data_IF_641719330714
#
_entry.id   IF_641719330714
#
_cell.length_a   1.000
_cell.length_b   1.000
_cell.length_c   1.000
_cell.angle_alpha   90.00
_cell.angle_beta   90.00
_cell.angle_gamma   90.00
#
_symmetry.space_group_name_H-M   'P 1'
#
loop_
_entity.id
_entity.type
_entity.pdbx_description
1 polymer ?
#
# COMPACT_ATOMS: atom_id res chain seq x y z
N UNK A 1 -7.78 23.52 -4.51
CA UNK A 1 -6.42 23.41 -3.63
C UNK A 1 -6.89 21.83 -2.71
N UNK A 2 -6.68 20.54 -3.09
CA UNK A 2 -6.85 19.33 -2.39
C UNK A 2 -6.44 19.74 -0.46
N UNK A 3 -7.59 19.44 0.03
CA UNK A 3 -7.89 19.60 1.58
C UNK A 3 -8.19 18.42 1.66
N UNK A 4 -7.32 18.20 2.84
CA UNK A 4 -7.03 16.88 3.58
C UNK A 4 -8.16 16.74 4.72
N UNK A 5 -8.29 15.46 5.24
CA UNK A 5 -9.47 14.91 5.90
C UNK A 5 -9.85 15.86 6.85
N UNK A 6 -9.07 16.44 7.14
CA UNK A 6 -8.67 17.66 8.30
C UNK A 6 -8.67 19.10 8.17
N UNK A 7 -8.95 19.30 6.85
CA UNK A 7 -10.19 20.46 6.23
C UNK A 7 -8.49 21.70 6.02
N UNK A 8 -7.13 21.19 6.45
CA UNK A 8 -6.79 21.97 6.02
C UNK A 8 -6.01 21.78 4.16
N UNK A 9 -5.48 22.30 3.64
CA UNK A 9 -4.35 21.96 3.15
C UNK A 9 -2.99 22.36 2.94
N UNK A 10 -1.60 21.53 2.52
CA UNK A 10 -0.99 21.30 2.99
C UNK A 10 -0.22 22.26 2.87
N UNK A 11 -0.42 23.52 2.35
CA UNK A 11 0.44 24.73 1.99
C UNK A 11 0.09 25.67 3.65
N UNK A 12 -1.29 25.76 4.00
CA UNK A 12 -1.54 25.79 5.11
C UNK A 12 -0.66 25.32 6.56
N UNK A 13 -0.74 24.40 6.72
CA UNK A 13 0.21 23.73 7.67
C UNK A 13 1.24 24.15 7.49
N UNK A 14 2.55 24.30 6.55
CA UNK A 14 3.31 24.21 6.14
C UNK A 14 3.36 26.15 6.52
N UNK A 15 2.60 26.96 6.10
CA UNK A 15 3.43 28.37 6.00
C UNK A 15 2.00 29.42 6.71
N UNK A 16 0.83 28.84 7.68
CA UNK A 16 0.49 29.76 8.17
C UNK A 16 -1.23 29.91 7.53
N UNK A 17 -0.50 30.28 6.45
CA UNK A 17 -1.88 31.04 5.80
C UNK A 17 -2.54 30.06 4.38
N UNK A 18 -3.58 30.55 3.66
CA UNK A 18 -3.58 30.10 2.45
C UNK A 18 -3.16 30.22 1.19
N UNK A 19 -2.77 29.26 0.62
CA UNK A 19 -1.95 29.71 -0.83
C UNK A 19 -3.01 30.50 -2.31
N UNK A 20 -2.03 32.06 -2.44
CA UNK A 20 -2.50 32.23 -3.51
C UNK A 20 -2.21 31.99 -5.06
N UNK A 21 -2.84 31.59 -5.45
CA UNK A 21 -2.81 30.67 -6.67
C UNK A 21 -2.18 31.78 -8.09
N UNK A 22 -1.40 31.20 -8.99
CA UNK A 22 -0.88 32.05 -9.86
C UNK A 22 -2.06 33.12 -10.60
N UNK A 23 -2.87 32.25 -10.83
CA UNK A 23 -4.24 32.57 -11.47
C UNK A 23 -4.91 33.50 -10.98
N UNK A 24 -4.50 33.80 -9.61
CA UNK A 24 -5.53 35.04 -8.29
C UNK A 24 -4.44 35.89 -8.73
N UNK A 25 -3.33 35.45 -9.05
CA UNK A 25 -2.50 37.09 -9.01
C UNK A 25 -2.48 37.87 -10.78
N UNK A 26 -2.92 37.03 -11.64
CA UNK A 26 -2.81 37.55 -13.07
C UNK A 26 -4.09 38.04 -13.08
N UNK A 27 -5.23 37.50 -12.74
CA UNK A 27 -6.71 37.77 -12.44
C UNK A 27 -7.33 37.74 -11.13
N UNK A 28 -7.24 39.37 -10.94
CA UNK A 28 -7.20 39.97 -9.17
C UNK A 28 -8.74 39.51 -9.06
N UNK A 29 -8.81 38.31 -8.30
CA UNK A 29 -10.12 38.19 -7.63
C UNK A 29 -10.10 38.77 -5.85
N UNK A 30 -11.59 39.01 -5.85
CA UNK A 30 -11.50 39.51 -4.59
C UNK A 30 -10.61 39.40 -3.25
N UNK A 31 -10.51 38.31 -3.10
CA UNK A 31 -8.87 37.88 -2.53
C UNK A 31 -7.87 38.74 -2.32
N UNK A 32 -7.30 39.03 -3.88
CA UNK A 32 -5.90 39.66 -3.87
C UNK A 32 -6.64 41.51 -4.63
N UNK A 33 -8.11 41.54 -4.69
CA UNK A 33 -8.03 43.10 -5.31
C UNK A 33 -8.49 43.98 -4.30
N UNK A 34 -8.82 43.53 -3.34
CA UNK A 34 -9.15 44.40 -1.76
C UNK A 34 -8.36 43.84 -0.52
N UNK A 35 -7.46 44.03 -0.76
CA UNK A 35 -6.00 43.55 -0.22
C UNK A 35 -5.97 45.07 0.88
N UNK A 36 -6.16 45.22 2.67
CA UNK A 36 -5.38 45.90 3.27
C UNK A 36 -4.18 45.59 3.79
N UNK A 37 -3.40 45.89 3.30
CA UNK A 37 -1.94 45.74 3.98
C UNK A 37 -1.70 46.05 5.41
N UNK A 38 -1.96 46.72 5.97
CA UNK A 38 -2.10 46.57 8.07
C UNK A 38 -2.46 45.36 8.57
N UNK A 39 -4.30 45.27 8.00
CA UNK A 39 -5.01 44.33 8.78
C UNK A 39 -4.30 42.75 8.23
N UNK A 40 -3.98 42.88 6.59
CA UNK A 40 -3.19 41.23 6.16
C UNK A 40 -1.99 40.86 6.84
N UNK A 41 -1.40 42.18 7.65
CA UNK A 41 0.24 41.81 8.57
C UNK A 41 -0.14 41.10 9.70
N UNK A 42 -1.20 42.20 10.34
CA UNK A 42 -1.83 41.54 11.80
C UNK A 42 -2.39 39.96 11.33
N UNK A 43 -3.34 39.77 10.34
CA UNK A 43 -3.87 38.98 10.66
C UNK A 43 -2.52 37.43 10.27
N UNK A 44 -1.53 38.05 9.66
CA UNK A 44 -0.80 37.07 9.29
C UNK A 44 -0.15 36.71 10.99
N UNK A 45 0.47 37.76 11.46
CA UNK A 45 0.81 37.22 12.90
C UNK A 45 -0.05 36.42 13.54
N UNK A 46 -0.81 36.95 13.51
CA UNK A 46 -2.02 35.69 14.24
C UNK A 46 -1.81 34.38 13.55
N UNK A 47 -2.18 34.46 12.61
CA UNK A 47 -2.13 32.60 12.01
C UNK A 47 -0.30 32.29 11.97
N UNK A 48 0.41 32.80 12.34
CA UNK A 48 1.89 32.40 12.89
C UNK A 48 1.57 32.00 14.05
N UNK A 49 1.39 33.01 15.15
CA UNK A 49 1.14 32.41 16.86
C UNK A 49 0.04 31.20 16.76
N UNK A 50 -0.65 31.16 16.27
CA UNK A 50 -2.03 29.73 16.07
C UNK A 50 -1.70 28.50 15.26
N UNK A 51 -0.35 28.81 14.50
CA UNK A 51 0.08 27.36 13.20
C UNK A 51 0.42 26.02 14.14
N UNK A 52 1.15 26.22 15.43
CA UNK A 52 1.65 25.13 15.98
C UNK A 52 0.50 24.02 16.70
N UNK A 53 -0.63 24.68 17.23
CA UNK A 53 -2.05 24.47 17.81
C UNK A 53 -2.68 23.94 16.19
N UNK A 54 -2.29 24.54 15.30
CA UNK A 54 -3.36 24.17 13.77
C UNK A 54 -2.39 22.54 13.15
N UNK A 55 -1.71 22.53 13.67
CA UNK A 55 -0.34 21.23 13.08
C UNK A 55 -0.65 20.39 14.17
N UNK A 56 -0.32 20.82 15.16
CA UNK A 56 -1.27 19.64 16.76
C UNK A 56 -2.18 19.36 15.98
N UNK A 57 -3.35 19.56 15.88
CA UNK A 57 -4.69 19.46 16.00
C UNK A 57 -4.49 18.84 14.22
N UNK A 58 -3.99 18.96 13.24
CA UNK A 58 -4.08 18.19 11.90
C UNK A 58 -2.94 16.82 12.45
N UNK A 59 -2.07 17.11 13.12
CA UNK A 59 -1.81 15.41 13.26
C UNK A 59 -2.31 14.24 14.20
N UNK A 60 -3.04 15.07 15.04
CA UNK A 60 -4.21 14.14 15.89
C UNK A 60 -5.20 13.61 15.13
N UNK A 61 -5.52 14.53 14.12
CA UNK A 61 -6.94 13.93 13.09
C UNK A 61 -5.99 13.06 11.98
N UNK A 62 -5.19 13.33 12.07
CA UNK A 62 -4.30 12.22 10.48
C UNK A 62 -4.28 10.94 11.59
N UNK A 63 -3.66 10.91 12.55
CA UNK A 63 -3.57 9.95 13.63
C UNK A 63 -4.78 9.39 13.89
N UNK A 64 -5.97 9.55 14.14
CA UNK A 64 -7.35 9.03 14.13
C UNK A 64 -7.47 8.49 12.99
N UNK A 65 -6.84 9.01 12.11
CA UNK A 65 -7.79 8.60 10.58
C UNK A 65 -6.78 7.45 10.11
N UNK A 66 -5.78 7.50 10.10
CA UNK A 66 -4.88 6.19 9.98
C UNK A 66 -5.08 5.08 10.92
N UNK A 67 -5.36 5.17 12.11
CA UNK A 67 -5.50 4.30 12.98
C UNK A 67 -6.81 3.43 12.67
N UNK A 68 -8.16 4.98 12.31
CA UNK A 68 -9.39 3.90 12.23
C UNK A 68 -9.20 3.10 10.69
N UNK A 69 -8.35 3.36 9.43
CA UNK A 69 -7.97 2.81 8.41
C UNK A 69 -6.84 1.88 8.78
N UNK A 70 -6.22 1.63 9.34
CA UNK A 70 -5.10 0.29 9.98
C UNK A 70 -6.30 -0.71 10.78
N UNK A 71 -7.06 0.17 11.74
CA UNK A 71 -8.24 -1.07 12.17
C UNK A 71 -9.17 -2.19 11.70
N UNK A 72 -9.41 -1.47 10.51
CA UNK A 72 -10.74 -1.41 9.11
C UNK A 72 -9.48 -2.51 8.34
N UNK A 73 -8.46 -2.26 8.14
CA UNK A 73 -7.77 -2.98 6.84
C UNK A 73 -7.50 -4.74 8.04
N UNK A 74 -7.31 -4.11 8.99
CA UNK A 74 -6.28 -5.42 9.93
C UNK A 74 -7.74 -6.55 10.58
N UNK A 75 -8.69 -5.72 10.67
CA UNK A 75 -9.86 -6.81 10.77
C UNK A 75 -10.38 -7.50 9.78
N UNK A 76 -9.85 -7.41 8.40
CA UNK A 76 -10.27 -8.04 7.09
C UNK A 76 -9.63 -8.47 6.37
N UNK A 77 -7.99 -8.59 7.08
CA UNK A 77 -7.06 -9.59 6.38
C UNK A 77 -7.34 -11.29 7.32
N UNK A 78 -7.15 -11.92 6.30
CA UNK A 78 -7.51 -13.09 6.75
C UNK A 78 -5.98 -13.85 7.20
N UNK A 79 -6.05 -14.15 8.26
CA UNK A 79 -4.93 -14.78 9.04
C UNK A 79 -4.43 -16.37 8.42
N UNK A 80 -3.98 -16.33 6.60
CA UNK A 80 -2.94 -17.30 6.17
C UNK A 80 -2.01 -17.17 6.45
N UNK A 81 -1.22 -17.92 7.02
CA UNK A 81 0.26 -18.12 7.31
C UNK A 81 0.59 -19.06 6.75
N UNK A 82 1.89 -19.18 6.19
CA UNK A 82 3.05 -20.31 5.89
C UNK A 82 4.07 -21.06 6.37
N UNK A 83 4.17 -21.92 6.60
CA UNK A 83 5.28 -22.34 7.09
C UNK A 83 6.24 -22.72 6.59
N UNK A 84 7.37 -22.84 6.39
CA UNK A 84 8.86 -23.79 5.89
C UNK A 84 7.98 -25.07 5.76
N UNK A 85 8.38 -25.30 4.54
CA UNK A 85 7.79 -26.76 4.06
C UNK A 85 6.19 -26.72 3.25
N UNK A 86 5.72 -25.75 3.44
CA UNK A 86 4.30 -25.30 2.48
C UNK A 86 4.55 -25.09 1.08
N UNK A 87 3.45 -25.65 0.33
CA UNK A 87 2.88 -25.57 -1.00
C UNK A 87 2.19 -24.20 -1.37
N UNK A 88 2.91 -23.51 -1.93
CA UNK A 88 2.44 -22.36 -2.93
C UNK A 88 2.45 -21.87 -3.99
N UNK A 89 1.00 -21.26 -5.18
CA UNK A 89 1.37 -20.33 -5.61
C UNK A 89 1.63 -19.49 -5.38
N UNK A 90 2.27 -18.68 -6.53
CA UNK A 90 2.92 -17.30 -6.80
C UNK A 90 1.95 -16.63 -7.83
N UNK A 91 1.82 -15.39 -7.50
CA UNK A 91 1.05 -14.64 -8.90
C UNK A 91 1.89 -14.25 -9.75
N UNK A 92 1.83 -15.15 -11.23
CA UNK A 92 2.52 -14.70 -12.00
C UNK A 92 2.38 -12.77 -12.43
N UNK A 93 3.91 -12.37 -12.09
CA UNK A 93 3.80 -10.58 -12.38
C UNK A 93 3.40 -10.45 -14.10
N UNK A 94 2.77 -10.06 -14.29
CA UNK A 94 2.52 -9.93 -16.54
C UNK A 94 4.00 -9.19 -16.64
N UNK A 95 5.29 -8.86 -16.28
CA UNK A 95 6.33 -7.85 -16.82
C UNK A 95 7.61 -8.97 -16.92
N UNK A 96 7.55 -10.76 -16.30
CA UNK A 96 8.84 -11.24 -16.87
C UNK A 96 7.82 -11.88 -17.81
N UNK A 97 9.20 -10.78 -19.43
CA UNK A 97 9.03 -11.28 -20.37
C UNK A 97 9.69 -12.47 -21.08
N UNK A 98 8.85 -13.50 -21.09
CA UNK A 98 9.19 -14.41 -21.86
C UNK A 98 8.16 -15.48 -22.04
N UNK A 99 7.87 -16.24 -23.18
CA UNK A 99 6.89 -16.45 -24.09
C UNK A 99 5.47 -16.70 -23.47
N UNK A 100 4.42 -15.88 -24.47
CA UNK A 100 2.90 -16.57 -23.44
C UNK A 100 2.19 -15.06 -23.51
N UNK A 101 2.45 -14.04 -23.49
CA UNK A 101 1.95 -12.78 -23.70
C UNK A 101 0.65 -12.98 -22.55
N UNK A 102 -0.64 -11.99 -22.34
CA UNK A 102 -1.48 -12.08 -21.80
C UNK A 102 -2.99 -12.84 -21.48
N UNK A 103 -2.60 -14.24 -22.07
CA UNK A 103 -3.13 -15.42 -21.48
C UNK A 103 -2.47 -16.67 -21.05
N UNK A 104 -1.24 -16.32 -19.96
CA UNK A 104 -1.13 -16.90 -19.09
C UNK A 104 -1.74 -17.11 -17.91
N UNK A 105 -1.73 -18.29 -17.21
CA UNK A 105 -2.27 -18.56 -15.73
C UNK A 105 -1.42 -17.43 -14.51
N UNK A 106 -2.75 -16.74 -14.17
CA UNK A 106 -2.67 -15.98 -12.91
C UNK A 106 -1.66 -16.33 -11.72
N UNK A 107 -1.72 -17.78 -11.95
CA UNK A 107 -0.61 -18.49 -10.45
C UNK A 107 -0.29 -19.66 -10.99
N UNK A 108 1.49 -19.35 -10.78
CA UNK A 108 2.37 -19.61 -11.17
C UNK A 108 3.22 -20.74 -10.00
N UNK A 109 3.49 -22.19 -9.68
CA UNK A 109 4.03 -23.52 -9.25
C UNK A 109 3.31 -24.38 -9.47
N UNK A 110 3.67 -25.47 -8.51
CA UNK A 110 3.91 -25.14 -7.03
C UNK A 110 5.28 -24.45 -6.98
N UNK A 111 5.42 -24.08 -5.74
CA UNK A 111 6.71 -23.73 -5.01
C UNK A 111 7.20 -23.77 -3.12
N UNK A 112 7.94 -23.97 -2.99
CA UNK A 112 7.92 -24.64 -1.29
C UNK A 112 8.14 -22.94 -0.47
N UNK A 113 7.63 -23.43 0.10
CA UNK A 113 8.04 -21.69 1.21
C UNK A 113 9.52 -22.57 1.98
N UNK A 114 10.53 -21.71 1.48
CA UNK A 114 12.13 -22.18 2.18
C UNK A 114 11.97 -21.14 3.43
N UNK A 115 11.48 -19.84 3.71
CA UNK A 115 11.93 -19.36 4.75
C UNK A 115 10.86 -18.17 4.96
N UNK A 116 10.01 -18.06 6.53
CA UNK A 116 9.04 -17.14 7.13
C UNK A 116 9.80 -16.04 7.48
N UNK A 117 9.85 -15.02 6.94
CA UNK A 117 10.62 -14.20 6.97
C UNK A 117 9.91 -12.70 8.46
N UNK A 118 8.77 -13.01 8.56
CA UNK A 118 7.97 -12.45 8.83
C UNK A 118 6.86 -11.28 8.56
N UNK A 119 6.03 -10.85 9.34
CA UNK A 119 5.18 -9.54 8.40
C UNK A 119 4.31 -9.91 7.14
N UNK A 120 4.24 -11.25 6.57
CA UNK A 120 3.41 -12.08 5.94
C UNK A 120 4.78 -12.13 4.35
N UNK A 121 6.13 -12.04 4.97
CA UNK A 121 7.03 -12.15 3.64
C UNK A 121 7.91 -13.36 3.63
N UNK A 122 8.00 -14.18 2.69
CA UNK A 122 8.26 -14.97 2.67
C UNK A 122 9.52 -15.52 1.31
N UNK A 123 10.36 -16.22 1.29
CA UNK A 123 11.22 -16.82 0.55
C UNK A 123 10.98 -18.02 -0.20
N UNK A 124 10.06 -18.15 -1.44
CA UNK A 124 10.16 -19.85 -2.01
C UNK A 124 11.17 -20.17 -2.58
N UNK A 125 11.17 -21.64 -2.97
CA UNK A 125 12.04 -22.70 -3.75
C UNK A 125 11.62 -23.35 -4.48
N UNK A 126 11.70 -23.44 -5.74
CA UNK A 126 11.44 -24.50 -6.50
C UNK A 126 11.57 -25.79 -6.40
N UNK A 127 10.66 -26.86 -6.94
CA UNK A 127 10.90 -28.25 -5.88
C UNK A 127 12.11 -28.98 -6.57
N UNK A 128 13.32 -28.13 -7.25
CA UNK A 128 14.19 -28.82 -7.25
C UNK A 128 15.56 -28.12 -6.33
N UNK A 129 15.22 -27.97 -5.56
CA UNK A 129 15.69 -27.09 -4.20
C UNK A 129 16.31 -25.91 -4.83
N UNK A 130 16.33 -25.17 -6.08
CA UNK A 130 16.85 -23.85 -6.25
C UNK A 130 16.00 -22.47 -5.38
N UNK A 131 16.68 -21.62 -4.46
CA UNK A 131 15.86 -20.63 -4.17
C UNK A 131 16.20 -19.46 -4.95
N UNK A 132 14.14 -18.64 -5.35
CA UNK A 132 13.60 -17.55 -5.80
C UNK A 132 14.78 -16.96 -4.74
N UNK A 133 15.34 -15.43 -6.22
CA UNK A 133 16.02 -14.45 -5.47
C UNK A 133 15.22 -13.45 -4.97
N UNK A 134 13.81 -13.31 -5.22
CA UNK A 134 12.77 -12.22 -4.73
C UNK A 134 12.01 -12.73 -3.60
N UNK A 135 11.49 -12.08 -2.64
CA UNK A 135 11.24 -12.46 -1.28
C UNK A 135 9.52 -12.01 -1.54
N UNK A 136 8.60 -12.52 -1.36
CA UNK A 136 7.15 -12.86 -1.67
C UNK A 136 6.08 -12.53 -0.57
N UNK A 137 5.32 -11.38 -0.73
CA UNK A 137 4.29 -10.70 0.17
C UNK A 137 2.89 -12.12 0.22
N UNK A 138 2.69 -12.02 1.09
CA UNK A 138 1.62 -13.32 1.44
C UNK A 138 0.15 -13.10 0.44
N UNK A 139 -0.26 -11.89 0.11
CA UNK A 139 -0.95 -11.09 -0.40
C UNK A 139 -0.96 -12.00 -1.71
N UNK A 140 0.34 -12.14 -2.12
CA UNK A 140 0.80 -12.53 -3.83
C UNK A 140 0.80 -13.82 -3.77
N UNK A 141 0.22 -15.27 -2.51
CA UNK A 141 0.54 -16.43 -2.29
C UNK A 141 -0.63 -16.70 -2.34
N UNK A 142 -0.88 -18.38 -2.65
CA UNK A 142 -1.84 -19.06 -2.89
C UNK A 142 -1.60 -20.35 -1.87
N UNK A 143 -1.90 -20.89 -0.79
CA UNK A 143 -1.78 -22.07 -0.41
C UNK A 143 -2.27 -23.61 -1.80
N UNK A 144 -1.26 -24.31 -1.50
CA UNK A 144 -1.32 -25.41 -2.77
C UNK A 144 -1.13 -26.49 -1.83
N UNK A 145 -2.22 -27.51 -1.86
CA UNK A 145 -2.41 -28.55 -1.22
C UNK A 145 -2.03 -30.05 -2.21
N UNK A 146 -0.44 -29.99 -2.46
CA UNK A 146 -0.15 -31.89 -2.40
C UNK A 146 -0.29 -33.07 -1.79
N UNK A 147 -1.78 -33.49 -2.88
CA UNK A 147 -1.78 -34.78 -1.98
C UNK A 147 -0.53 -35.85 -2.72
N UNK A 148 0.07 -36.04 -1.52
CA UNK A 148 1.59 -36.96 -1.60
C UNK A 148 0.96 -38.34 -1.22
N UNK A 149 0.39 -39.07 -2.45
CA UNK A 149 -0.18 -40.31 -2.26
C UNK A 149 1.28 -41.25 -1.43
N UNK A 150 0.96 -41.06 -0.25
CA UNK A 150 1.73 -42.38 0.28
C UNK A 150 2.04 -43.64 0.02
N UNK A 151 2.90 -44.46 -0.56
CA UNK A 151 2.53 -45.94 -1.00
C UNK A 151 1.45 -46.53 -1.92
N UNK A 152 1.77 -46.48 -3.70
CA UNK A 152 2.12 -47.84 -4.00
C UNK A 152 1.80 -47.91 -5.82
N UNK A 153 2.54 -48.04 -6.43
CA UNK A 153 2.50 -48.27 -7.66
C UNK A 153 1.59 -47.87 -8.60
N UNK A 154 2.18 -46.79 -9.48
CA UNK A 154 1.42 -46.46 -10.86
C UNK A 154 1.79 -45.23 -11.42
N UNK A 155 2.38 -44.99 -12.52
CA UNK A 155 2.35 -44.14 -13.48
C UNK A 155 1.15 -43.47 -14.19
N UNK A 156 1.88 -42.08 -14.53
CA UNK A 156 0.66 -41.47 -14.92
C UNK A 156 -0.53 -40.01 -14.57
N UNK A 157 -0.09 -38.69 -14.86
CA UNK A 157 -1.56 -37.38 -14.22
C UNK A 157 -1.29 -37.39 -13.23
N UNK A 158 -0.16 -35.70 -12.74
CA UNK A 158 -1.13 -35.03 -12.50
C UNK A 158 -2.20 -34.84 -12.77
N UNK A 159 -3.14 -34.98 -11.89
CA UNK A 159 -4.88 -34.51 -12.01
C UNK A 159 -4.88 -33.13 -11.59
N UNK A 160 -5.03 -32.12 -12.39
CA UNK A 160 -5.25 -30.73 -12.33
C UNK A 160 -6.88 -30.95 -11.44
N UNK A 161 -6.89 -30.20 -10.03
CA UNK A 161 -8.10 -29.91 -9.77
C UNK A 161 -8.72 -28.34 -10.14
N UNK A 162 -9.95 -28.27 -10.37
CA UNK A 162 -10.69 -27.24 -10.75
C UNK A 162 -10.83 -26.20 -9.61
#
# INVERSE_FOLDING_TARGET
MIKSSHGNTPFSITYGTKAVIPTEIEMPMYRTAAVDVVYNDEELWLNLDLLEERRERAAIREAKAKLKMKKYYNARVRGVTFRPGDFVYRINDAGHAVEGGKLRPKWEGPYEVSKALGDGAYKLRFTDGTVLPRTWNIANLKRCYLLVMAHAWISTTIRTCK
#
